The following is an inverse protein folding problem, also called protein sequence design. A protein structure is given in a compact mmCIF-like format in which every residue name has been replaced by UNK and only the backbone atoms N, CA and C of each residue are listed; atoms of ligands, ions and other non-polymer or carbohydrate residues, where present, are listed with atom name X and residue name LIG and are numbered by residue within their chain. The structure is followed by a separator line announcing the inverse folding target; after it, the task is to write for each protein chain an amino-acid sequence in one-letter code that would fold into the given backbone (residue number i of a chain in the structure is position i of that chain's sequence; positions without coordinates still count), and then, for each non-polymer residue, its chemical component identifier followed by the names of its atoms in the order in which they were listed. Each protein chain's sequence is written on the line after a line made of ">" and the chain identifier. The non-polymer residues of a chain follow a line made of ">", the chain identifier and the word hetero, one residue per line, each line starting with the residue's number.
data_IF_986322965368
#
_entry.id   IF_986322965368
#
_cell.length_a   1.000
_cell.length_b   1.000
_cell.length_c   1.000
_cell.angle_alpha   90.00
_cell.angle_beta   90.00
_cell.angle_gamma   90.00
#
_symmetry.space_group_name_H-M   'P 1'
#
loop_
_entity.id
_entity.type
_entity.pdbx_description
1 polymer ?
#
# COMPACT_ATOMS: atom_id res chain seq x y z
N UNK A 1 15.92 -16.75 15.63
CA UNK A 1 14.73 -16.63 15.78
C UNK A 1 13.91 -15.20 14.56
N UNK A 2 13.01 -15.64 14.16
CA UNK A 2 12.35 -14.40 13.27
C UNK A 2 10.80 -14.31 13.94
N UNK A 3 10.57 -12.76 14.23
CA UNK A 3 9.46 -12.27 14.75
C UNK A 3 8.82 -11.05 13.75
N UNK A 4 7.49 -11.50 13.70
CA UNK A 4 6.85 -10.15 12.91
C UNK A 4 5.85 -9.96 14.22
N UNK A 5 5.76 -8.42 13.90
CA UNK A 5 4.45 -7.87 14.62
C UNK A 5 3.79 -7.29 13.72
N UNK A 6 2.39 -7.64 13.65
CA UNK A 6 1.25 -7.28 13.17
C UNK A 6 0.19 -6.77 13.62
N UNK A 7 -0.33 -5.97 12.96
CA UNK A 7 -1.78 -5.98 13.59
C UNK A 7 -3.25 -4.70 12.42
N UNK A 8 -4.07 -5.18 12.82
CA UNK A 8 -5.20 -5.14 11.93
C UNK A 8 -5.66 -3.51 11.86
N UNK A 9 -4.99 -2.60 12.45
CA UNK A 9 -5.64 -1.07 12.78
C UNK A 9 -3.98 -0.70 12.81
N UNK A 10 -4.43 0.93 12.37
CA UNK A 10 -3.10 1.85 12.71
C UNK A 10 -3.61 2.17 14.19
N UNK A 11 -2.44 2.63 15.25
CA UNK A 11 -2.82 3.04 16.62
C UNK A 11 -2.98 1.84 17.75
N UNK A 12 -2.47 0.42 16.84
CA UNK A 12 -2.88 -0.91 17.64
C UNK A 12 -1.65 -0.72 19.10
N UNK A 13 -0.22 0.19 18.51
CA UNK A 13 0.93 -0.28 18.81
C UNK A 13 2.02 -0.72 18.59
N UNK A 14 1.67 -1.55 17.01
CA UNK A 14 2.74 -2.24 16.61
C UNK A 14 4.10 -1.78 16.50
N UNK A 15 4.49 -0.78 16.55
CA UNK A 15 5.59 0.17 16.51
C UNK A 15 6.10 0.08 17.90
N UNK A 16 5.42 0.70 18.87
CA UNK A 16 6.15 0.34 20.02
C UNK A 16 6.24 -1.60 20.73
N UNK A 17 5.80 -2.26 20.04
CA UNK A 17 5.77 -3.46 20.50
C UNK A 17 6.91 -3.72 19.62
N UNK A 18 7.51 -3.67 18.78
CA UNK A 18 8.43 -4.33 17.45
C UNK A 18 9.83 -3.49 18.39
N UNK A 19 9.96 -1.91 18.80
CA UNK A 19 11.00 -1.54 19.15
C UNK A 19 11.37 -2.08 20.40
N UNK A 20 10.23 -1.73 21.20
CA UNK A 20 10.92 -2.22 22.62
C UNK A 20 11.43 -4.06 22.28
N UNK A 21 10.69 -4.89 21.63
CA UNK A 21 11.18 -6.24 21.64
C UNK A 21 12.80 -5.99 21.38
N UNK A 22 12.40 -5.43 19.79
CA UNK A 22 13.85 -5.09 19.72
C UNK A 22 15.34 -4.63 20.53
N UNK A 23 14.91 -3.63 21.48
CA UNK A 23 15.69 -3.10 22.09
C UNK A 23 15.91 -4.45 23.37
N UNK A 24 14.87 -4.83 23.72
CA UNK A 24 15.32 -5.82 24.67
C UNK A 24 15.97 -7.33 24.35
N UNK A 25 16.16 -7.56 22.54
CA UNK A 25 16.65 -8.32 22.47
C UNK A 25 18.39 -7.94 22.06
N UNK A 26 18.79 -6.69 22.29
CA UNK A 26 19.77 -6.63 22.06
C UNK A 26 20.67 -6.53 20.69
N UNK A 27 21.44 -7.40 19.75
CA UNK A 27 21.99 -7.92 18.76
C UNK A 27 20.84 -8.15 18.25
N UNK A 28 20.19 -7.80 17.23
CA UNK A 28 19.12 -8.18 16.33
C UNK A 28 19.22 -6.96 14.91
N UNK A 29 18.45 -7.71 13.47
CA UNK A 29 18.16 -6.84 12.72
C UNK A 29 16.77 -6.55 13.04
N UNK A 30 16.51 -5.38 12.90
CA UNK A 30 15.45 -4.67 13.02
C UNK A 30 14.93 -3.97 11.20
N UNK A 31 13.81 -4.80 11.10
CA UNK A 31 13.23 -4.32 9.37
C UNK A 31 11.41 -3.90 9.66
N UNK A 32 11.80 -2.43 9.69
CA UNK A 32 10.78 -1.75 9.08
C UNK A 32 9.59 -1.98 8.01
N UNK A 33 8.36 -2.07 7.94
CA UNK A 33 7.58 -2.29 6.90
C UNK A 33 6.58 -1.94 6.46
N UNK A 34 6.76 -1.16 7.39
CA UNK A 34 5.48 0.09 7.70
C UNK A 34 5.94 1.84 6.48
N UNK A 35 5.28 0.89 5.19
CA UNK A 35 5.71 1.76 3.92
C UNK A 35 5.26 3.48 4.20
N UNK A 36 4.26 3.16 5.04
CA UNK A 36 3.20 5.05 5.24
C UNK A 36 4.05 5.61 6.24
N UNK A 37 4.56 5.31 7.41
CA UNK A 37 5.20 6.12 8.19
C UNK A 37 6.07 4.87 9.19
N UNK A 38 7.39 4.79 8.15
CA UNK A 38 9.06 4.32 9.41
C UNK A 38 9.05 4.79 10.11
N UNK A 39 8.79 4.71 11.28
CA UNK A 39 8.95 5.41 12.34
C UNK A 39 10.31 4.62 13.59
N UNK A 40 9.81 3.35 13.11
CA UNK A 40 11.73 2.85 13.78
C UNK A 40 12.38 3.09 14.21
N UNK A 41 13.13 3.80 13.27
CA UNK A 41 14.30 4.21 13.17
C UNK A 41 14.47 5.69 14.51
N UNK A 42 13.33 6.25 14.29
CA UNK A 42 13.32 7.47 15.65
C UNK A 42 13.84 7.05 17.18
N UNK A 43 13.45 5.66 17.24
CA UNK A 43 13.92 5.16 18.46
C UNK A 43 14.75 3.97 18.80
N UNK A 44 15.42 3.54 17.69
CA UNK A 44 16.24 2.67 17.18
C UNK A 44 17.83 3.28 17.44
N UNK A 45 17.64 4.15 16.71
CA UNK A 45 18.73 5.44 15.88
C UNK A 45 19.95 4.41 15.59
N UNK A 46 19.49 3.69 14.62
CA UNK A 46 20.39 2.96 13.93
C UNK A 46 21.86 4.08 13.30
N UNK A 47 23.14 3.04 13.54
CA UNK A 47 24.41 3.60 12.77
C UNK A 47 24.05 2.95 11.27
N UNK A 48 23.48 2.40 11.08
CA UNK A 48 23.53 2.14 9.42
C UNK A 48 22.31 1.54 8.76
N UNK A 49 21.43 2.51 7.98
CA UNK A 49 20.56 2.26 7.76
C UNK A 49 20.37 1.95 6.25
N UNK A 50 19.53 0.92 5.84
CA UNK A 50 19.18 0.61 4.52
C UNK A 50 17.70 0.82 4.07
N UNK A 51 17.47 1.38 2.98
CA UNK A 51 16.18 2.07 2.72
C UNK A 51 15.70 1.21 1.08
N UNK A 52 14.67 0.29 1.08
CA UNK A 52 14.56 -0.24 -0.31
C UNK A 52 13.26 1.14 -0.78
N UNK A 53 12.98 1.27 -1.78
CA UNK A 53 11.61 2.06 -2.21
C UNK A 53 10.70 0.88 -2.51
N UNK A 54 9.33 0.78 -1.95
CA UNK A 54 8.72 0.21 -2.33
C UNK A 54 7.40 0.71 -3.25
N UNK A 55 7.12 0.31 -4.42
CA UNK A 55 6.04 1.04 -5.19
C UNK A 55 4.69 0.05 -5.34
N UNK A 56 4.02 0.76 -5.56
CA UNK A 56 2.07 -0.17 -5.75
C UNK A 56 1.87 0.18 -7.18
N UNK A 57 1.66 -0.80 -7.77
CA UNK A 57 0.58 -0.53 -8.75
C UNK A 57 -0.75 -0.11 -9.08
N UNK A 58 -0.81 1.58 -9.65
CA UNK A 58 -1.70 1.81 -10.16
C UNK A 58 -2.85 1.46 -11.07
N UNK A 59 -3.65 1.07 -11.72
CA UNK A 59 -4.27 0.94 -13.11
C UNK A 59 -4.04 2.13 -13.88
N UNK A 60 -3.32 1.79 -14.89
CA UNK A 60 -3.38 2.56 -16.34
C UNK A 60 -4.72 2.33 -17.19
N UNK A 61 -5.31 3.18 -17.94
CA UNK A 61 -6.20 3.42 -18.77
C UNK A 61 -6.06 3.42 -20.47
N UNK A 62 -6.53 2.27 -21.36
CA UNK A 62 -6.37 3.07 -22.76
C UNK A 62 -7.51 3.43 -23.33
N UNK A 63 -7.38 5.03 -23.60
CA UNK A 63 -8.75 5.90 -24.13
C UNK A 63 -9.48 5.21 -25.37
N UNK A 64 -7.95 4.49 -26.43
CA UNK A 64 -8.94 3.62 -27.65
C UNK A 64 -9.81 2.65 -27.16
N UNK A 65 -9.29 1.98 -26.42
CA UNK A 65 -10.18 0.40 -25.86
C UNK A 65 -11.53 0.69 -24.91
N UNK A 66 -11.11 1.72 -24.37
CA UNK A 66 -11.82 2.35 -23.31
C UNK A 66 -13.13 2.20 -23.69
N UNK A 67 -14.32 1.69 -23.35
CA UNK A 67 -15.47 2.20 -23.99
C UNK A 67 -16.79 2.81 -22.88
N UNK A 68 -16.24 3.24 -22.03
CA UNK A 68 -17.05 3.86 -21.05
C UNK A 68 -18.03 3.62 -20.03
N UNK A 69 -17.94 1.71 -20.18
CA UNK A 69 -19.10 0.82 -19.46
C UNK A 69 -19.08 1.25 -18.17
N UNK A 70 -18.08 1.87 -17.05
CA UNK A 70 -18.11 1.75 -15.99
C UNK A 70 -18.19 0.61 -14.82
N UNK A 71 -17.76 -0.42 -14.92
CA UNK A 71 -17.60 -1.42 -14.77
C UNK A 71 -16.67 -1.58 -13.64
N UNK A 72 -15.91 -1.17 -13.92
CA UNK A 72 -14.32 -0.89 -13.18
C UNK A 72 -14.87 0.29 -11.83
N UNK A 73 -15.64 1.26 -12.17
CA UNK A 73 -15.51 2.17 -11.31
C UNK A 73 -16.79 1.71 -10.24
N UNK A 74 -17.65 0.98 -10.96
CA UNK A 74 -18.83 -0.10 -10.11
C UNK A 74 -18.23 -0.82 -9.23
N UNK A 75 -17.27 -2.18 -9.78
CA UNK A 75 -16.71 -2.75 -9.14
C UNK A 75 -15.45 -2.51 -7.79
N UNK A 76 -14.92 -1.12 -7.99
CA UNK A 76 -14.00 -0.71 -6.46
C UNK A 76 -14.80 -0.43 -5.36
N UNK A 77 -14.23 -1.79 -4.63
CA UNK A 77 -14.68 -1.30 -3.50
C UNK A 77 -14.31 0.10 -2.28
N UNK A 78 -13.26 0.24 -2.87
CA UNK A 78 -12.42 1.55 -2.05
C UNK A 78 -13.15 3.04 -2.82
N UNK A 79 -13.61 3.22 -3.98
CA UNK A 79 -14.15 4.10 -4.14
C UNK A 79 -13.06 4.70 -5.48
N UNK A 80 -11.64 4.15 -5.10
CA UNK A 80 -10.65 4.44 -6.14
C UNK A 80 -10.81 5.32 -7.40
N UNK A 81 -11.92 4.67 -8.27
CA UNK A 81 -12.38 5.18 -9.22
C UNK A 81 -13.26 6.05 -9.57
N UNK A 82 -13.18 7.32 -10.51
CA UNK A 82 -13.85 8.23 -11.14
C UNK A 82 -14.15 8.17 -12.53
N UNK A 83 -15.23 8.23 -12.98
CA UNK A 83 -15.51 8.74 -14.50
C UNK A 83 -16.04 10.17 -14.55
N UNK A 84 -15.25 10.62 -15.08
CA UNK A 84 -14.87 12.32 -15.42
C UNK A 84 -14.82 12.34 -17.15
N UNK A 85 -15.38 13.72 -17.55
CA UNK A 85 -15.25 13.63 -18.92
C UNK A 85 -14.97 12.30 -20.04
N UNK A 86 -15.92 11.32 -19.75
CA UNK A 86 -15.82 10.03 -20.68
C UNK A 86 -14.39 9.73 -20.27
N UNK A 87 -13.24 9.54 -19.18
CA UNK A 87 -12.62 8.93 -18.77
C UNK A 87 -12.45 8.75 -18.04
N UNK A 88 -12.20 7.22 -17.29
CA UNK A 88 -11.88 7.05 -15.81
C UNK A 88 -10.39 7.45 -15.10
N UNK A 89 -10.66 7.81 -14.46
CA UNK A 89 -9.69 8.93 -13.52
C UNK A 89 -9.27 8.01 -11.98
N UNK A 90 -7.95 7.96 -11.40
CA UNK A 90 -7.71 7.15 -10.49
C UNK A 90 -7.27 8.24 -9.32
N UNK A 91 -7.66 7.79 -7.88
CA UNK A 91 -7.12 8.06 -7.20
C UNK A 91 -6.47 7.56 -6.01
N UNK A 92 -4.55 7.56 -6.51
CA UNK A 92 -3.64 7.19 -6.15
C UNK A 92 -3.84 6.51 -4.56
N UNK A 93 -4.15 7.67 -3.85
CA UNK A 93 -4.32 7.67 -2.15
C UNK A 93 -4.76 6.83 -1.84
N UNK A 94 -5.79 6.55 -2.55
CA UNK A 94 -7.36 5.10 -2.38
C UNK A 94 -6.91 4.18 -2.63
N UNK A 95 -5.71 4.18 -3.84
CA UNK A 95 -6.34 3.25 -4.57
C UNK A 95 -5.19 1.89 -3.34
N UNK A 96 -5.93 0.36 -3.78
CA UNK A 96 -5.41 -0.45 -2.84
C UNK A 96 -4.34 -1.92 -3.45
N UNK A 97 -4.20 -0.97 -5.22
CA UNK A 97 -3.75 -1.77 -5.82
C UNK A 97 -4.67 -3.26 -6.09
N UNK A 98 -5.07 -3.79 -6.00
CA UNK A 98 -6.29 -4.75 -5.60
C UNK A 98 -6.19 -5.78 -7.63
N UNK A 99 -6.45 -4.67 -8.42
CA UNK A 99 -6.21 -5.63 -9.76
C UNK A 99 -7.95 -5.55 -9.91
N UNK A 100 -8.47 -5.69 -9.72
CA UNK A 100 -10.34 -5.93 -9.43
C UNK A 100 -10.57 -5.03 -10.99
N UNK A 101 -10.29 -3.62 -10.82
CA UNK A 101 -10.53 -3.16 -12.02
C UNK A 101 -9.60 -3.58 -13.80
N UNK A 102 -9.24 -4.45 -13.56
CA UNK A 102 -8.43 -4.59 -14.80
C UNK A 102 -9.06 -6.02 -15.11
N UNK A 103 -9.62 -7.05 -14.10
CA UNK A 103 -10.19 -8.60 -14.12
C UNK A 103 -11.81 -8.06 -14.44
N UNK A 104 -12.21 -7.01 -14.09
CA UNK A 104 -13.78 -6.66 -14.25
C UNK A 104 -14.29 -5.99 -16.14
N UNK A 105 -12.66 -5.42 -16.56
CA UNK A 105 -12.65 -5.08 -17.76
C UNK A 105 -12.76 -6.16 -18.90
N UNK A 106 -14.01 -5.47 -19.74
CA UNK A 106 -14.24 -6.36 -20.90
C UNK A 106 -13.47 -6.36 -22.08
N UNK A 107 -12.73 -4.89 -22.63
CA UNK A 107 -11.88 -4.54 -23.66
C UNK A 107 -10.53 -5.02 -22.89
N UNK A 108 -10.15 -4.88 -21.39
CA UNK A 108 -8.62 -4.35 -21.29
C UNK A 108 -7.85 -3.29 -21.29
N UNK A 109 -8.89 -2.51 -21.65
CA UNK A 109 -8.31 -0.92 -21.72
C UNK A 109 -7.66 -0.43 -20.33
#
# INVERSE_FOLDING_TARGET
>A
MKIACLSGKGGAGKTFVAVNLAAAAGDCTYIDCDVEEPNGRLFLKPEQLQTTTVTTLLPAFDPQKCTGCKQCVQACRFHALLYIKEKPMVFSEVCHSCGLCGLVCPEQA
#
